data_IF_027905497451
#
_entry.id   IF_027905497451
#
_cell.length_a   1.000
_cell.length_b   1.000
_cell.length_c   1.000
_cell.angle_alpha   90.00
_cell.angle_beta   90.00
_cell.angle_gamma   90.00
#
_symmetry.space_group_name_H-M   'P 1'
#
loop_
_entity.id
_entity.type
_entity.pdbx_description
1 polymer ?
#
# COMPACT_ATOMS: atom_id res chain seq x y z
N UNK A 1 -7.66 -7.01 7.79
CA UNK A 1 -7.30 -6.06 8.05
C UNK A 1 -5.82 -5.85 8.50
N UNK A 2 -5.35 -4.53 7.08
CA UNK A 2 -3.59 -5.13 6.76
C UNK A 2 -3.45 -3.52 7.18
N UNK A 3 -2.11 -3.34 8.54
CA UNK A 3 -1.18 -2.62 8.68
C UNK A 3 0.13 -2.58 8.92
N UNK A 4 0.92 -1.63 9.14
CA UNK A 4 2.16 -1.58 9.92
C UNK A 4 2.28 -0.76 11.20
N UNK A 5 2.57 -1.16 11.68
CA UNK A 5 3.67 -0.84 13.80
C UNK A 5 4.96 -0.88 13.60
N UNK A 6 4.90 0.42 13.75
CA UNK A 6 6.52 0.78 13.67
C UNK A 6 6.85 0.73 15.70
N UNK A 7 8.21 1.04 16.16
CA UNK A 7 8.83 0.40 17.13
C UNK A 7 8.35 1.38 18.42
N UNK A 8 7.59 2.50 18.21
CA UNK A 8 6.98 3.68 19.19
C UNK A 8 5.26 3.03 19.24
N UNK A 9 4.98 1.86 18.77
CA UNK A 9 3.95 1.35 18.99
C UNK A 9 2.86 2.23 18.19
N UNK A 10 2.94 3.28 17.45
CA UNK A 10 1.87 3.84 16.40
C UNK A 10 1.54 3.17 15.02
N UNK A 11 0.58 3.24 14.31
CA UNK A 11 0.37 2.24 13.27
C UNK A 11 -0.84 3.26 11.95
N UNK A 12 -0.19 2.16 11.26
CA UNK A 12 -1.14 2.79 9.89
C UNK A 12 -1.58 1.71 8.93
N UNK A 13 -2.89 1.99 9.27
CA UNK A 13 -3.80 1.21 8.20
C UNK A 13 -3.78 1.17 6.81
N UNK A 14 -3.60 -0.14 5.82
CA UNK A 14 -4.13 0.40 4.19
C UNK A 14 -5.62 1.25 4.43
N UNK A 15 -6.50 0.38 4.46
CA UNK A 15 -7.67 0.52 4.71
C UNK A 15 -8.48 2.52 5.45
N UNK A 16 -7.60 2.59 6.32
CA UNK A 16 -8.18 3.70 7.09
C UNK A 16 -6.98 4.91 6.93
N UNK A 17 -6.23 5.07 6.78
CA UNK A 17 -4.90 5.72 6.46
C UNK A 17 -4.09 6.86 4.89
N UNK A 18 -4.35 5.59 4.22
CA UNK A 18 -4.15 5.20 2.71
C UNK A 18 -4.29 6.44 2.27
N UNK A 19 -5.49 7.15 2.02
CA UNK A 19 -6.36 8.13 1.22
C UNK A 19 -6.58 9.05 2.26
N UNK A 20 -5.81 9.33 3.23
CA UNK A 20 -5.46 10.64 4.13
C UNK A 20 -4.46 11.61 3.92
N UNK A 21 -4.55 13.05 3.37
CA UNK A 21 -3.86 13.97 3.27
C UNK A 21 -2.49 14.26 4.47
N UNK A 22 -2.10 13.25 5.14
CA UNK A 22 -1.23 13.37 6.24
C UNK A 22 0.02 12.55 5.70
N UNK A 23 1.29 13.09 6.72
CA UNK A 23 2.29 11.93 6.75
C UNK A 23 2.17 10.40 6.68
N UNK A 24 0.81 9.94 7.54
CA UNK A 24 0.95 8.73 7.32
C UNK A 24 0.45 8.27 5.76
N UNK A 25 -0.55 8.58 5.52
CA UNK A 25 -0.72 8.36 3.97
C UNK A 25 0.19 8.75 2.68
N UNK A 26 0.78 9.95 3.50
CA UNK A 26 1.90 9.95 2.16
C UNK A 26 3.03 8.84 2.46
N UNK A 27 3.37 8.36 3.63
CA UNK A 27 4.06 7.17 4.04
C UNK A 27 4.01 6.14 2.94
N UNK A 28 2.01 5.94 3.10
CA UNK A 28 1.91 4.57 2.44
C UNK A 28 1.55 4.60 0.98
N UNK A 29 1.23 5.74 0.50
CA UNK A 29 1.74 6.01 -0.81
C UNK A 29 2.75 5.89 -1.69
N UNK A 30 3.96 6.16 -0.99
CA UNK A 30 5.52 6.38 -1.49
C UNK A 30 5.68 4.89 -1.29
N UNK A 31 5.75 4.02 -0.19
CA UNK A 31 5.94 2.53 0.10
C UNK A 31 4.93 1.95 -0.89
N UNK A 32 3.54 2.08 -1.29
CA UNK A 32 3.25 1.37 -2.68
C UNK A 32 3.94 1.71 -3.55
N UNK A 33 3.83 2.63 -3.87
CA UNK A 33 4.82 3.41 -5.10
C UNK A 33 6.30 2.88 -5.39
N UNK A 34 7.13 2.63 -4.71
CA UNK A 34 8.61 2.04 -4.34
C UNK A 34 8.13 0.51 -4.16
N UNK A 35 6.98 -0.47 -3.90
CA UNK A 35 7.02 -1.82 -4.27
C UNK A 35 6.72 -2.55 -5.78
N UNK A 36 6.26 -1.55 -6.19
CA UNK A 36 6.48 -1.75 -7.64
C UNK A 36 7.62 -2.15 -8.38
N UNK A 37 8.36 -1.95 -7.81
CA UNK A 37 10.42 -1.61 -8.50
C UNK A 37 10.89 -2.79 -7.79
N UNK A 38 10.30 -3.60 -7.03
CA UNK A 38 10.93 -4.91 -6.18
C UNK A 38 9.44 -6.07 -6.27
N UNK A 39 8.58 -5.86 -6.57
CA UNK A 39 7.50 -7.19 -7.07
C UNK A 39 7.75 -7.44 -8.70
N UNK A 40 7.03 -6.20 -9.42
CA UNK A 40 6.68 -6.68 -10.29
C UNK A 40 5.87 -5.86 -10.93
N UNK A 41 4.58 -6.62 -9.58
CA UNK A 41 3.54 -5.99 -9.91
C UNK A 41 3.02 -5.77 -8.62
N UNK A 42 1.68 -4.57 -8.31
CA UNK A 42 1.76 -3.83 -7.46
C UNK A 42 0.28 -3.29 -7.43
N UNK A 43 -0.90 -3.48 -6.82
CA UNK A 43 -2.24 -3.23 -6.85
C UNK A 43 -2.42 -3.03 -5.66
N UNK A 44 -3.22 -1.64 -5.24
CA UNK A 44 -3.70 -0.72 -3.99
C UNK A 44 -5.03 -0.61 -4.18
N UNK A 45 -5.19 0.16 -3.14
CA UNK A 45 -6.36 0.82 -2.13
C UNK A 45 -7.01 1.83 -3.70
N UNK A 46 -6.79 2.32 -4.84
CA UNK A 46 -6.75 3.11 -5.81
C UNK A 46 -7.21 1.89 -7.10
N UNK A 47 -7.26 0.62 -7.03
CA UNK A 47 -7.20 -0.40 -8.27
C UNK A 47 -8.66 -0.61 -8.32
N UNK A 48 -9.16 -0.98 -7.01
CA UNK A 48 -10.84 -1.71 -7.15
C UNK A 48 -10.92 -1.90 -5.54
N UNK A 49 -12.43 -2.11 -5.53
CA UNK A 49 -12.80 -2.64 -4.15
C UNK A 49 -12.48 -3.68 -3.56
N UNK A 50 -11.79 -4.85 -4.04
CA UNK A 50 -11.20 -5.82 -3.87
C UNK A 50 -9.60 -5.53 -2.95
N UNK A 51 -9.51 -4.21 -3.17
CA UNK A 51 -7.84 -3.82 -2.97
C UNK A 51 -8.20 -2.53 -1.75
N UNK A 52 -9.52 -2.61 -1.62
CA UNK A 52 -9.22 -1.13 -0.96
C UNK A 52 -8.61 -1.13 0.71
N UNK A 53 -8.40 -2.04 0.94
CA UNK A 53 -7.45 -2.30 2.51
C UNK A 53 -6.32 -3.17 2.63
N UNK A 54 -5.52 -3.24 1.23
CA UNK A 54 -4.45 -3.91 1.10
C UNK A 54 -3.54 -3.88 0.15
N UNK A 55 -2.37 -4.09 0.24
CA UNK A 55 -1.36 -4.07 -1.03
C UNK A 55 -1.51 -5.23 -1.07
N UNK A 56 -2.01 -5.56 -2.86
CA UNK A 56 -1.43 -7.14 -3.37
C UNK A 56 0.09 -6.97 -4.21
N UNK A 57 0.80 -7.47 -3.79
CA UNK A 57 2.47 -7.56 -4.27
C UNK A 57 2.25 -9.11 -4.85
N UNK A 58 2.61 -9.02 -6.30
CA UNK A 58 3.27 -10.29 -6.95
C UNK A 58 3.90 -9.74 -7.10
N UNK A 59 5.03 -11.25 -7.32
CA UNK A 59 6.41 -11.74 -8.14
C UNK A 59 6.12 -12.02 -9.28
N UNK A 60 6.93 -11.34 -10.34
CA UNK A 60 7.11 -11.72 -11.47
C UNK A 60 5.73 -12.34 -12.64
N UNK A 61 5.75 -10.78 -13.62
CA UNK A 61 4.76 -11.31 -14.00
C UNK A 61 4.28 -10.00 -15.34
N UNK A 62 3.46 -9.47 -15.87
CA UNK A 62 2.98 -8.52 -16.47
C UNK A 62 2.63 -7.02 -15.81
N UNK A 63 3.76 -6.30 -15.71
CA UNK A 63 3.82 -5.06 -14.95
C UNK A 63 2.60 -4.27 -15.16
N UNK A 64 1.85 -4.60 -13.89
CA UNK A 64 0.77 -3.70 -13.44
C UNK A 64 1.05 -2.93 -12.10
N UNK A 65 0.92 -1.38 -11.72
CA UNK A 65 1.39 -0.52 -11.03
C UNK A 65 0.38 0.27 -10.92
N UNK A 66 -0.79 -0.11 -10.00
CA UNK A 66 -2.14 1.40 -9.62
C UNK A 66 -2.91 0.79 -8.55
#
# INVERSE_FOLDING_TARGET
MTAFRFSDGSHLTIGGDYRRQNDGGQYLRTLFSASCAYYGNALGPDYNAAHASHFHLGMRGFGLCR
#
